data_IF_312678953956
#
_entry.id   IF_312678953956
#
_cell.length_a   1.000
_cell.length_b   1.000
_cell.length_c   1.000
_cell.angle_alpha   90.00
_cell.angle_beta   90.00
_cell.angle_gamma   90.00
#
_symmetry.space_group_name_H-M   'P 1'
#
loop_
_entity.id
_entity.type
_entity.pdbx_description
1 polymer ?
#
# COMPACT_ATOMS: atom_id res chain seq x y z
N UNK A 1 -22.12 -5.67 2.88
CA UNK A 1 -21.58 -7.02 2.06
C UNK A 1 -19.95 -7.27 2.58
N UNK A 2 -19.68 -8.28 3.47
CA UNK A 2 -18.25 -8.80 4.19
C UNK A 2 -17.88 -9.34 2.80
N UNK A 3 -16.38 -9.00 2.30
CA UNK A 3 -15.77 -9.61 1.51
C UNK A 3 -14.61 -9.97 2.78
N UNK A 4 -15.04 -11.28 3.18
CA UNK A 4 -13.86 -12.36 3.24
C UNK A 4 -13.05 -12.68 2.76
N UNK A 5 -12.06 -11.98 2.64
CA UNK A 5 -10.60 -12.60 1.64
C UNK A 5 -10.24 -13.54 2.96
N UNK A 6 -10.59 -14.87 2.29
CA UNK A 6 -9.73 -15.93 3.21
C UNK A 6 -8.87 -16.67 2.70
N UNK A 7 -7.84 -15.28 2.24
CA UNK A 7 -6.60 -15.35 2.24
C UNK A 7 -5.96 -16.96 3.32
N UNK A 8 -5.10 -17.80 2.30
CA UNK A 8 -4.07 -18.98 3.07
C UNK A 8 -2.94 -18.56 3.80
N UNK A 9 -2.59 -17.55 3.95
CA UNK A 9 -1.72 -17.04 4.17
C UNK A 9 -1.62 -15.72 5.45
N UNK A 10 -1.29 -16.44 7.23
CA UNK A 10 -1.60 -15.99 8.46
C UNK A 10 -1.18 -14.25 8.33
N UNK A 11 -0.28 -13.64 7.42
CA UNK A 11 0.22 -12.67 7.54
C UNK A 11 -0.49 -11.79 6.35
N UNK A 12 -1.39 -12.02 5.90
CA UNK A 12 -2.10 -11.05 5.39
C UNK A 12 -3.29 -10.95 6.08
N UNK A 13 -3.30 -11.63 6.78
CA UNK A 13 -4.88 -12.48 7.30
C UNK A 13 -5.58 -11.56 8.41
N UNK A 14 -5.20 -10.15 9.01
CA UNK A 14 -5.76 -9.31 9.84
C UNK A 14 -6.56 -8.20 8.75
N UNK A 15 -7.56 -8.21 8.91
CA UNK A 15 -8.66 -7.03 8.73
C UNK A 15 -8.19 -6.00 7.79
N UNK A 16 -8.37 -6.44 6.40
CA UNK A 16 -9.17 -5.18 5.67
C UNK A 16 -10.61 -5.82 5.97
N UNK A 17 -11.22 -5.26 6.70
CA UNK A 17 -12.71 -5.45 7.65
C UNK A 17 -13.07 -4.23 7.71
N UNK A 18 -13.15 -2.68 6.73
CA UNK A 18 -13.97 -1.46 7.14
C UNK A 18 -15.02 -2.04 7.97
N UNK A 19 -15.46 -1.86 9.29
CA UNK A 19 -16.70 -1.56 9.80
C UNK A 19 -16.60 0.41 9.65
N UNK A 20 -17.08 0.96 8.02
CA UNK A 20 -17.12 1.98 7.47
C UNK A 20 -17.35 1.80 6.15
N UNK A 21 -18.47 2.32 5.40
CA UNK A 21 -18.81 3.47 4.65
C UNK A 21 -17.98 3.08 3.26
N UNK A 22 -16.48 3.17 3.30
CA UNK A 22 -16.17 3.44 1.50
C UNK A 22 -14.59 2.24 1.95
N UNK A 23 -14.44 2.07 0.24
CA UNK A 23 -13.61 0.87 0.35
C UNK A 23 -12.95 1.47 -0.38
N UNK A 24 -11.87 2.40 0.07
CA UNK A 24 -10.31 2.58 -0.66
C UNK A 24 -9.95 1.27 -1.77
N UNK A 25 -10.27 0.48 -1.90
CA UNK A 25 -9.92 -0.51 -2.51
C UNK A 25 -10.36 -0.56 -3.98
N UNK A 26 -10.07 -0.30 -5.24
CA UNK A 26 -10.10 0.05 -6.51
C UNK A 26 -10.44 -2.10 -7.29
N UNK A 27 -10.94 -2.52 -8.32
CA UNK A 27 -10.59 -3.65 -8.86
C UNK A 27 -10.22 -2.99 -9.77
N UNK A 28 -9.06 -3.73 -10.47
CA UNK A 28 -8.34 -3.42 -11.58
C UNK A 28 -8.30 -4.77 -12.35
N UNK A 29 -8.81 -4.48 -13.75
CA UNK A 29 -8.64 -5.79 -14.41
C UNK A 29 -7.63 -5.84 -15.45
N UNK A 30 -6.48 -6.83 -14.97
CA UNK A 30 -5.95 -7.47 -15.77
C UNK A 30 -5.42 -8.74 -16.21
N UNK A 31 -5.36 -8.58 -17.52
CA UNK A 31 -4.99 -9.42 -18.15
C UNK A 31 -3.40 -9.94 -18.26
N UNK A 32 -2.89 -11.49 -17.85
CA UNK A 32 -1.71 -11.74 -17.68
C UNK A 32 -1.41 -13.38 -18.12
N UNK A 33 -0.37 -13.56 -18.33
CA UNK A 33 -0.09 -14.89 -19.01
C UNK A 33 0.82 -15.87 -17.36
N UNK A 34 -0.02 -16.94 -17.01
CA UNK A 34 0.27 -17.88 -15.53
C UNK A 34 0.74 -19.01 -16.54
N UNK A 35 2.00 -19.36 -15.89
CA UNK A 35 2.41 -20.54 -15.60
C UNK A 35 2.20 -21.44 -14.47
N UNK A 36 2.01 -22.68 -15.08
CA UNK A 36 0.89 -23.83 -13.96
C UNK A 36 2.02 -24.75 -14.00
N UNK A 37 2.25 -25.03 -12.90
CA UNK A 37 3.64 -26.40 -12.41
C UNK A 37 3.41 -27.70 -12.50
N UNK A 38 3.38 -28.56 -13.32
CA UNK A 38 2.74 -30.32 -13.10
C UNK A 38 2.30 -30.34 -11.78
N UNK A 39 2.94 -30.28 -10.56
CA UNK A 39 2.57 -30.95 -9.55
C UNK A 39 0.96 -30.23 -9.20
N UNK A 40 1.05 -29.04 -9.55
CA UNK A 40 -0.59 -27.94 -9.43
C UNK A 40 -1.79 -28.74 -10.10
N UNK A 41 -1.70 -29.31 -11.36
CA UNK A 41 -2.85 -30.08 -11.98
C UNK A 41 -3.79 -31.20 -11.26
N UNK A 42 -2.80 -31.67 -9.93
CA UNK A 42 -3.59 -32.50 -8.58
C UNK A 42 -4.71 -31.79 -8.30
N UNK A 43 -4.90 -30.17 -8.33
CA UNK A 43 -5.71 -29.23 -7.82
C UNK A 43 -6.76 -28.98 -8.83
N UNK A 44 -8.13 -28.71 -8.64
CA UNK A 44 -8.57 -27.48 -9.30
C UNK A 44 -8.16 -26.57 -9.98
N UNK A 45 -8.25 -26.14 -11.17
CA UNK A 45 -7.77 -25.52 -12.17
C UNK A 45 -7.54 -24.27 -11.76
N UNK A 46 -9.10 -23.79 -11.31
CA UNK A 46 -9.41 -22.25 -10.63
C UNK A 46 -8.93 -22.08 -9.55
N UNK A 47 -8.37 -22.66 -8.75
CA UNK A 47 -7.64 -22.91 -7.33
C UNK A 47 -6.17 -22.62 -7.43
N UNK A 48 -5.68 -23.38 -8.27
CA UNK A 48 -4.25 -23.46 -8.79
C UNK A 48 -3.95 -21.91 -9.77
N UNK A 49 -4.96 -21.82 -10.69
CA UNK A 49 -4.68 -20.17 -11.23
C UNK A 49 -4.66 -19.38 -9.91
N UNK A 50 -5.51 -19.33 -9.11
CA UNK A 50 -5.90 -18.17 -8.06
C UNK A 50 -4.23 -18.01 -6.97
N UNK A 51 -3.69 -19.31 -6.70
CA UNK A 51 -2.65 -19.62 -5.70
C UNK A 51 -1.30 -19.06 -6.84
N UNK A 52 -1.39 -19.32 -7.53
CA UNK A 52 -0.11 -18.65 -8.54
C UNK A 52 -0.50 -16.99 -8.93
N UNK A 53 -1.48 -16.26 -9.30
CA UNK A 53 -2.06 -15.22 -9.17
C UNK A 53 -1.46 -14.23 -7.99
N UNK A 54 -2.22 -15.51 -6.98
CA UNK A 54 -1.54 -14.04 -5.75
C UNK A 54 -0.37 -14.48 -5.19
N UNK A 55 0.33 -15.22 -5.61
CA UNK A 55 1.81 -15.59 -5.85
C UNK A 55 2.38 -14.56 -6.42
N UNK A 56 2.15 -14.52 -7.48
CA UNK A 56 2.96 -13.47 -8.49
C UNK A 56 2.37 -12.22 -8.28
N UNK A 57 1.22 -11.33 -7.87
CA UNK A 57 1.16 -10.02 -7.69
C UNK A 57 0.31 -9.86 -6.13
N UNK A 58 0.95 -10.52 -4.80
CA UNK A 58 0.67 -10.27 -3.59
C UNK A 58 1.71 -9.51 -3.22
N UNK A 59 1.09 -8.17 -2.28
CA UNK A 59 2.27 -7.29 -1.91
C UNK A 59 3.61 -6.39 -3.02
N UNK A 60 2.87 -6.95 -4.23
CA UNK A 60 3.89 -5.99 -5.43
C UNK A 60 3.14 -4.62 -5.62
N UNK A 61 3.97 -3.53 -5.61
CA UNK A 61 3.39 -2.24 -6.29
C UNK A 61 3.46 -2.27 -8.21
N UNK A 62 2.50 -2.09 -8.57
CA UNK A 62 2.67 -2.03 -10.02
C UNK A 62 2.31 -0.51 -10.15
N UNK A 63 3.42 0.03 -11.39
CA UNK A 63 3.16 1.57 -11.63
C UNK A 63 1.81 1.86 -12.01
N UNK A 64 0.97 2.92 -11.85
CA UNK A 64 0.14 3.57 -12.15
C UNK A 64 -1.28 2.57 -11.75
N UNK A 65 -1.27 1.84 -11.16
CA UNK A 65 -2.68 1.02 -10.87
C UNK A 65 -2.91 0.90 -8.94
N UNK A 66 -1.18 0.52 -8.47
CA UNK A 66 -1.25 0.51 -6.64
C UNK A 66 -1.05 -0.73 -6.38
N UNK A 67 -0.41 -0.82 -5.28
CA UNK A 67 -0.40 -1.48 -4.25
C UNK A 67 -1.41 -2.86 -4.43
N UNK A 68 -0.85 -4.16 -5.14
CA UNK A 68 -2.00 -5.28 -5.11
C UNK A 68 -2.01 -6.16 -3.97
N UNK A 69 -3.61 -6.25 -3.44
CA UNK A 69 -3.43 -6.74 -2.43
C UNK A 69 -3.35 -8.32 -2.29
N UNK A 70 -4.63 -8.65 -3.38
CA UNK A 70 -4.89 -9.68 -3.65
C UNK A 70 -5.84 -9.50 -4.98
N UNK A 71 -5.87 -11.29 -5.01
CA UNK A 71 -7.08 -11.99 -6.24
C UNK A 71 -8.67 -11.69 -5.81
N UNK A 72 -9.36 -11.03 -6.69
CA UNK A 72 -11.14 -10.85 -6.17
C UNK A 72 -11.56 -11.91 -7.21
N UNK A 73 -12.31 -11.84 -8.60
CA UNK A 73 -11.93 -13.40 -9.15
C UNK A 73 -11.51 -13.11 -10.40
N UNK A 74 -11.97 -14.37 -11.43
CA UNK A 74 -11.35 -14.46 -12.86
C UNK A 74 -12.83 -14.25 -13.61
N UNK A 75 -11.97 -13.32 -14.65
CA UNK A 75 -13.43 -13.12 -15.51
C UNK A 75 -13.31 -14.04 -16.65
N UNK A 76 -12.17 -14.60 -17.45
CA UNK A 76 -12.02 -15.29 -18.56
C UNK A 76 -10.60 -15.98 -18.34
N UNK A 77 -11.27 -17.17 -18.55
CA UNK A 77 -9.29 -17.92 -19.15
C UNK A 77 -9.64 -18.31 -20.61
N UNK A 78 -8.45 -18.61 -20.80
CA UNK A 78 -8.40 -19.35 -22.33
C UNK A 78 -7.44 -20.70 -21.95
N UNK A 79 -7.63 -21.71 -23.08
CA UNK A 79 -7.13 -22.64 -23.43
C UNK A 79 -5.50 -22.66 -22.65
N UNK A 80 -5.25 -23.67 -21.93
CA UNK A 80 -3.84 -24.25 -21.52
C UNK A 80 -2.87 -24.76 -22.62
N UNK A 81 -1.89 -23.72 -23.14
CA UNK A 81 -1.16 -24.51 -23.85
C UNK A 81 0.03 -24.74 -23.13
N UNK A 82 0.46 -26.50 -23.32
CA UNK A 82 1.53 -26.83 -22.84
C UNK A 82 2.81 -26.55 -23.82
N UNK A 83 3.22 -25.69 -22.95
CA UNK A 83 5.07 -25.40 -23.74
C UNK A 83 5.50 -27.11 -23.98
N UNK A 84 6.42 -27.48 -25.27
CA UNK A 84 6.80 -28.27 -25.25
C UNK A 84 8.60 -28.47 -24.89
N UNK A 85 8.56 -29.26 -23.85
CA UNK A 85 10.05 -29.47 -23.42
C UNK A 85 9.57 -29.67 -22.26
N UNK A 86 9.27 -28.39 -21.15
CA UNK A 86 8.98 -28.14 -20.10
C UNK A 86 7.98 -28.49 -19.14
N UNK A 87 6.86 -29.06 -20.30
CA UNK A 87 5.24 -29.98 -19.60
C UNK A 87 4.53 -28.51 -18.68
N UNK A 88 5.22 -26.90 -18.52
CA UNK A 88 4.53 -26.13 -18.34
C UNK A 88 3.44 -25.97 -19.30
N UNK A 89 1.81 -25.75 -18.12
CA UNK A 89 0.96 -24.87 -18.99
C UNK A 89 0.89 -23.50 -18.84
N UNK A 90 0.62 -22.65 -20.17
CA UNK A 90 0.47 -21.40 -20.18
C UNK A 90 -0.70 -21.04 -20.18
N UNK A 91 -1.22 -20.72 -19.07
CA UNK A 91 -2.43 -19.75 -19.62
C UNK A 91 -2.60 -18.40 -19.64
N UNK A 92 -3.71 -18.23 -20.22
CA UNK A 92 -3.80 -16.55 -20.89
C UNK A 92 -5.32 -16.29 -19.80
N UNK A 93 -4.85 -15.28 -18.62
CA UNK A 93 -6.30 -15.28 -17.84
C UNK A 93 -6.32 -13.48 -17.83
N UNK A 94 -7.41 -13.39 -17.31
CA UNK A 94 -7.90 -11.73 -17.37
C UNK A 94 -8.79 -12.07 -16.02
N UNK A 95 -8.72 -11.53 -15.22
CA UNK A 95 -8.88 -10.98 -13.80
C UNK A 95 -9.14 -10.26 -13.38
N UNK A 96 -9.52 -9.83 -11.58
CA UNK A 96 -9.90 -8.74 -10.98
C UNK A 96 -9.01 -8.72 -10.12
N UNK A 97 -7.83 -7.92 -9.61
CA UNK A 97 -7.01 -7.27 -8.51
C UNK A 97 -7.65 -6.64 -7.44
N UNK A 98 -7.98 -6.99 -6.30
CA UNK A 98 -8.07 -6.04 -5.00
C UNK A 98 -6.80 -4.96 -5.12
N UNK A 99 -7.37 -3.79 -5.48
CA UNK A 99 -5.71 -2.54 -5.47
C UNK A 99 -5.74 -1.68 -4.27
N UNK A 100 -5.11 -1.47 -3.53
CA UNK A 100 -5.16 -0.25 -2.56
C UNK A 100 -4.65 0.57 -3.55
N UNK A 101 -5.44 1.45 -3.51
CA UNK A 101 -4.89 3.17 -4.09
C UNK A 101 -6.16 4.16 -3.68
N UNK A 102 -5.45 4.77 -2.68
CA UNK A 102 -6.80 5.68 -2.31
C UNK A 102 -6.95 6.93 -3.20
N UNK A 103 -8.06 7.69 -2.98
CA UNK A 103 -7.95 8.88 -3.74
C UNK A 103 -7.55 9.96 -2.84
N UNK A 104 -7.44 11.21 -4.04
CA UNK A 104 -7.21 12.51 -3.25
C UNK A 104 -8.44 12.66 -2.70
N UNK A 105 -8.27 13.46 -1.46
CA UNK A 105 -9.08 13.65 -0.39
C UNK A 105 -9.84 13.03 0.32
N UNK A 106 -9.77 11.63 0.19
CA UNK A 106 -9.66 10.47 1.39
C UNK A 106 -9.34 10.70 2.70
N UNK A 107 -10.03 10.23 3.92
CA UNK A 107 -9.79 10.40 5.06
C UNK A 107 -9.36 8.91 5.65
N UNK A 108 -7.99 8.74 5.63
CA UNK A 108 -7.78 7.01 6.27
C UNK A 108 -7.04 7.78 7.66
N UNK A 109 -7.20 6.52 8.37
CA UNK A 109 -6.26 5.76 9.65
C UNK A 109 -5.00 5.57 9.65
N UNK A 110 -4.25 5.62 10.05
CA UNK A 110 -2.72 5.21 10.21
C UNK A 110 -1.99 5.45 11.59
N UNK A 111 -0.64 4.92 12.01
CA UNK A 111 0.02 5.09 12.90
C UNK A 111 0.93 5.96 12.77
N UNK A 112 1.76 6.87 13.73
CA UNK A 112 2.94 7.24 13.03
C UNK A 112 4.19 6.10 13.32
N UNK A 113 4.84 6.07 12.79
CA UNK A 113 6.00 5.09 12.45
C UNK A 113 7.21 6.11 12.58
N UNK A 114 7.40 7.30 12.45
CA UNK A 114 8.75 7.83 12.66
C UNK A 114 8.02 9.77 12.40
N UNK A 115 8.91 10.31 13.23
CA UNK A 115 8.89 12.11 12.76
C UNK A 115 10.27 12.21 12.81
N UNK A 116 10.56 12.72 11.31
CA UNK A 116 11.53 13.94 10.99
C UNK A 116 11.31 15.20 10.50
N UNK A 117 12.50 16.14 10.32
CA UNK A 117 12.28 17.31 10.12
C UNK A 117 11.69 17.88 8.85
N UNK A 118 11.39 16.34 7.89
CA UNK A 118 11.44 16.37 6.63
C UNK A 118 9.21 16.13 6.38
N UNK A 119 8.70 15.70 7.34
CA UNK A 119 7.76 15.42 7.69
C UNK A 119 7.43 14.13 8.68
N UNK A 120 6.06 13.96 9.10
CA UNK A 120 5.71 12.65 9.59
C UNK A 120 5.41 11.38 8.93
N UNK A 121 6.16 10.28 8.56
CA UNK A 121 5.83 8.74 7.96
C UNK A 121 4.34 8.15 9.39
N UNK A 122 4.03 8.26 7.98
CA UNK A 122 2.47 7.11 9.13
C UNK A 122 2.71 5.97 8.46
N UNK A 123 2.20 5.21 8.47
CA UNK A 123 1.87 3.30 8.42
C UNK A 123 0.62 2.81 8.52
N UNK A 124 -0.06 2.32 8.02
CA UNK A 124 -0.85 1.19 7.85
C UNK A 124 -0.75 -0.10 8.16
N UNK A 125 -0.96 -1.20 8.34
CA UNK A 125 -0.55 -2.22 8.43
C UNK A 125 0.22 -3.10 7.65
N UNK A 126 -0.34 -2.78 5.70
CA UNK A 126 0.39 -3.26 4.64
C UNK A 126 0.91 -2.29 3.87
N UNK A 127 1.44 -0.72 4.25
CA UNK A 127 2.29 -0.06 3.66
C UNK A 127 2.46 1.45 4.86
N UNK A 128 3.66 1.07 4.88
CA UNK A 128 4.69 2.10 5.45
C UNK A 128 4.93 3.43 4.62
N UNK A 129 4.86 3.83 3.65
CA UNK A 129 5.58 5.32 2.33
C UNK A 129 4.19 6.08 2.44
N UNK A 130 3.81 6.99 3.86
CA UNK A 130 2.60 7.72 3.65
C UNK A 130 3.74 8.74 4.38
N UNK A 131 4.11 9.98 4.16
CA UNK A 131 4.64 10.73 4.56
C UNK A 131 3.57 12.43 4.50
N UNK A 132 3.57 12.89 6.19
CA UNK A 132 2.88 13.92 6.06
C UNK A 132 4.41 15.12 6.06
N UNK A 133 4.40 16.00 4.87
CA UNK A 133 5.23 17.02 5.20
C UNK A 133 4.49 18.32 6.37
N UNK A 134 5.89 19.23 6.38
CA UNK A 134 5.50 19.50 7.52
C UNK A 134 4.67 21.14 6.86
N UNK A 135 4.40 21.73 5.36
CA UNK A 135 3.60 22.48 4.78
C UNK A 135 2.37 22.07 5.03
N UNK A 136 2.14 20.61 5.29
CA UNK A 136 0.55 19.96 5.65
C UNK A 136 0.58 19.77 6.61
N UNK A 137 1.03 20.20 7.58
CA UNK A 137 0.64 20.01 8.98
C UNK A 137 -0.24 21.18 9.89
N UNK A 138 -0.58 21.24 10.82
CA UNK A 138 -1.60 22.17 11.45
C UNK A 138 -0.37 23.28 11.97
N UNK A 139 -1.16 24.50 11.33
CA UNK A 139 -0.87 25.67 11.74
C UNK A 139 0.00 26.11 13.06
N UNK A 140 1.28 26.47 13.05
CA UNK A 140 1.65 26.43 13.97
C UNK A 140 2.73 24.83 15.07
N UNK A 141 2.74 24.07 14.10
CA UNK A 141 3.25 23.03 13.99
C UNK A 141 4.73 23.02 14.23
N UNK A 142 5.29 22.84 15.16
CA UNK A 142 7.22 22.75 15.39
C UNK A 142 7.89 21.40 15.14
N UNK A 143 8.96 21.28 14.63
CA UNK A 143 9.50 19.75 14.86
C UNK A 143 10.60 20.25 16.18
N UNK A 144 10.79 19.44 16.74
CA UNK A 144 11.85 19.45 18.45
C UNK A 144 12.91 18.67 17.65
N UNK A 145 14.04 18.88 17.85
CA UNK A 145 15.33 18.01 17.05
C UNK A 145 15.47 16.92 18.48
N UNK A 146 15.48 17.86 19.70
CA UNK A 146 16.02 16.83 20.41
C UNK A 146 15.03 15.73 20.96
N UNK A 147 13.54 15.80 20.77
CA UNK A 147 12.89 14.87 21.33
C UNK A 147 12.39 13.99 19.38
N UNK A 148 12.94 14.12 18.26
CA UNK A 148 12.71 14.16 17.18
C UNK A 148 11.01 13.84 16.93
N UNK A 149 10.27 15.11 17.81
CA UNK A 149 8.99 14.79 17.86
C UNK A 149 8.52 16.45 17.05
N UNK A 150 6.82 15.88 16.38
CA UNK A 150 6.61 17.11 16.20
C UNK A 150 5.55 17.68 17.30
N UNK A 151 5.56 18.92 17.60
CA UNK A 151 4.67 19.45 18.55
C UNK A 151 3.71 20.65 17.89
N UNK A 152 2.74 20.73 18.09
CA UNK A 152 1.79 21.64 18.05
C UNK A 152 1.27 22.43 19.33
N UNK A 153 1.10 23.76 19.27
CA UNK A 153 0.84 24.46 20.28
C UNK A 153 -0.95 25.12 19.73
N UNK A 154 -1.91 24.95 20.49
CA UNK A 154 -2.70 25.28 20.01
C UNK A 154 -2.50 27.16 20.49
N UNK A 155 -3.80 27.82 20.20
CA UNK A 155 -4.04 29.20 20.60
C UNK A 155 -4.43 28.99 22.17
N UNK A 156 -5.19 28.33 22.67
CA UNK A 156 -5.15 28.53 24.10
C UNK A 156 -4.07 28.15 25.05
N UNK A 157 -3.39 27.74 24.28
CA UNK A 157 -1.44 27.67 25.09
C UNK A 157 -1.37 25.91 25.39
N UNK A 158 -2.87 25.10 25.08
CA UNK A 158 -2.17 23.53 25.25
C UNK A 158 -1.21 23.01 23.99
N UNK A 159 -0.18 22.11 24.43
CA UNK A 159 0.47 21.65 23.81
C UNK A 159 0.48 19.96 23.88
N UNK A 160 0.20 19.72 21.88
CA UNK A 160 -0.04 18.71 22.13
C UNK A 160 1.27 17.84 21.29
N UNK A 161 1.56 17.01 21.19
CA UNK A 161 3.03 16.04 20.86
C UNK A 161 2.28 15.07 19.80
N UNK A 162 2.90 14.91 18.82
CA UNK A 162 2.64 13.63 17.63
C UNK A 162 3.58 12.59 18.27
N UNK A 163 2.80 11.77 19.50
CA UNK A 163 4.01 10.49 19.65
C UNK A 163 3.51 9.26 18.60
N UNK A 164 5.32 8.67 18.75
CA UNK A 164 5.08 7.39 17.26
C UNK A 164 4.59 6.37 18.37
N UNK A 165 3.61 5.60 17.43
CA UNK A 165 3.00 4.99 17.21
C UNK A 165 1.32 4.83 17.69
N UNK A 166 0.61 6.10 17.87
CA UNK A 166 -0.24 6.88 17.95
C UNK A 166 -0.99 6.63 16.55
N UNK A 167 -2.33 6.42 16.97
CA UNK A 167 -2.90 6.71 15.71
C UNK A 167 -3.30 7.84 15.29
N UNK A 168 -3.42 8.33 13.90
CA UNK A 168 -3.55 9.41 13.29
C UNK A 168 -4.39 9.45 12.07
N UNK A 169 -5.91 10.23 11.90
CA UNK A 169 -6.57 10.66 11.02
C UNK A 169 -5.81 11.68 9.95
N UNK A 170 -5.46 11.23 8.82
CA UNK A 170 -4.71 12.18 7.69
C UNK A 170 -5.69 11.83 6.50
N UNK A 171 -5.64 12.66 6.03
CA UNK A 171 -6.21 13.44 4.25
C UNK A 171 -5.47 12.60 3.24
N UNK A 172 -5.35 11.79 2.42
CA UNK A 172 -4.47 11.75 1.28
C UNK A 172 -4.63 13.01 0.72
N UNK A 173 -3.61 13.63 0.18
CA UNK A 173 -3.71 14.31 -0.93
C UNK A 173 -2.88 14.68 -2.19
N UNK A 174 -1.94 13.70 -2.15
CA UNK A 174 -1.03 13.22 -3.41
C UNK A 174 -0.87 12.00 -3.39
N UNK A 175 -0.68 11.25 -4.52
CA UNK A 175 0.27 9.91 -4.50
C UNK A 175 1.60 10.21 -5.63
N UNK A 176 2.68 9.88 -5.21
CA UNK A 176 4.18 10.08 -5.92
C UNK A 176 4.59 8.67 -6.15
N UNK A 177 5.13 8.49 -7.65
CA UNK A 177 5.29 7.47 -8.65
C UNK A 177 6.95 7.54 -8.50
N UNK A 178 7.80 6.26 -7.60
CA UNK A 178 9.22 6.70 -8.26
C UNK A 178 9.27 5.65 -9.19
N UNK A 179 10.26 5.89 -10.24
CA UNK A 179 10.03 5.02 -11.28
C UNK A 179 11.63 3.92 -10.78
N UNK A 180 11.56 3.22 -10.53
CA UNK A 180 13.07 2.02 -10.15
C UNK A 180 13.34 1.56 -11.81
N UNK A 181 13.52 2.18 -12.29
CA UNK A 181 14.95 2.25 -13.18
C UNK A 181 15.73 1.66 -12.78
N UNK A 182 16.51 0.34 -12.77
CA UNK A 182 17.66 0.06 -12.79
C UNK A 182 18.44 1.36 -13.48
N UNK A 183 19.13 2.15 -12.67
CA UNK A 183 20.07 2.59 -13.25
C UNK A 183 21.35 1.74 -13.66
N UNK A 184 21.49 2.10 -14.70
CA UNK A 184 22.56 0.82 -15.61
C UNK A 184 23.77 1.14 -14.15
N UNK A 185 24.60 0.19 -14.58
CA UNK A 185 26.03 0.04 -13.85
C UNK A 185 26.78 0.92 -13.49
N UNK A 186 26.36 2.05 -13.14
CA UNK A 186 27.62 3.15 -12.66
C UNK A 186 28.82 3.02 -11.62
N UNK A 187 30.07 3.07 -12.61
CA UNK A 187 31.18 2.41 -11.61
C UNK A 187 31.32 3.76 -11.31
N UNK A 188 31.09 3.87 -10.06
CA UNK A 188 31.66 4.44 -8.61
C UNK A 188 30.53 5.99 -8.17
N UNK A 189 29.66 5.77 -6.86
CA UNK A 189 29.93 6.18 -5.66
C UNK A 189 29.01 5.10 -4.42
N UNK A 190 29.67 5.40 -3.02
CA UNK A 190 29.64 4.81 -2.24
C UNK A 190 28.67 6.02 -1.72
N UNK A 191 27.41 6.64 -2.36
CA UNK A 191 26.16 6.54 -1.82
C UNK A 191 25.33 5.55 -1.70
N UNK A 192 24.82 5.71 -0.29
CA UNK A 192 23.53 4.73 -0.11
C UNK A 192 22.46 5.17 -0.70
N UNK A 193 22.01 4.94 -2.24
CA UNK A 193 20.62 5.44 -3.00
C UNK A 193 19.88 4.85 -1.94
N UNK A 194 19.26 5.85 -1.12
CA UNK A 194 17.97 5.75 -0.50
C UNK A 194 17.18 5.28 -1.63
N UNK A 195 16.67 3.83 -1.47
CA UNK A 195 16.29 3.28 -2.68
C UNK A 195 14.56 3.89 -2.33
N UNK A 196 14.13 4.84 -2.69
CA UNK A 196 12.57 5.76 -2.72
C UNK A 196 11.61 4.54 -3.12
N UNK A 197 11.10 4.28 -1.96
CA UNK A 197 10.00 3.13 -2.23
C UNK A 197 8.98 3.42 -3.99
N UNK A 198 8.61 1.99 -4.39
CA UNK A 198 8.26 2.62 -5.80
C UNK A 198 6.76 3.51 -6.03
N UNK A 199 6.28 3.58 -4.67
CA UNK A 199 5.11 4.40 -4.66
C UNK A 199 5.15 5.32 -3.28
N UNK A 200 4.65 6.14 -3.25
CA UNK A 200 4.34 6.91 -1.59
C UNK A 200 3.30 7.64 -1.70
N UNK A 201 2.85 8.21 -0.59
CA UNK A 201 1.20 8.72 -0.56
C UNK A 201 2.16 10.10 0.19
N UNK A 202 1.25 11.19 -0.07
CA UNK A 202 1.80 12.58 0.70
C UNK A 202 0.47 12.56 1.15
N UNK A 203 0.31 12.55 2.26
CA UNK A 203 -0.95 13.19 3.43
C UNK A 203 -0.63 14.55 3.80
N UNK A 204 -2.16 15.01 3.91
CA UNK A 204 -2.26 16.17 5.11
C UNK A 204 -2.75 15.90 6.25
N UNK A 205 -2.89 16.71 6.99
CA UNK A 205 -3.40 16.75 8.01
C UNK A 205 -3.65 18.59 8.71
N UNK A 206 -3.92 19.23 8.02
CA UNK A 206 -4.27 20.68 8.11
C UNK A 206 -6.05 20.80 8.79
N UNK A 207 -6.66 20.47 8.19
CA UNK A 207 -8.04 20.56 8.20
C UNK A 207 -8.36 20.13 10.10
N UNK A 208 -9.30 21.00 10.97
CA UNK A 208 -10.13 20.50 11.97
C UNK A 208 -10.27 18.99 12.17
N UNK A 209 -10.24 18.11 12.96
CA UNK A 209 -10.78 17.03 12.99
C UNK A 209 -9.63 15.75 12.04
N UNK A 210 -8.42 16.22 11.89
CA UNK A 210 -7.51 15.46 11.30
C UNK A 210 -6.23 15.78 12.52
N UNK A 211 -5.64 14.37 12.22
CA UNK A 211 -4.57 14.28 13.60
C UNK A 211 -4.57 13.68 14.34
N UNK A 212 -4.06 13.22 15.78
CA UNK A 212 -4.47 12.28 16.25
C UNK A 212 -5.87 11.62 17.21
N UNK A 213 -6.15 10.63 16.62
CA UNK A 213 -7.52 10.33 17.17
C UNK A 213 -8.09 10.52 18.79
N UNK A 214 -6.27 11.23 19.98
CA UNK A 214 -6.59 11.28 21.13
C UNK A 214 -7.12 12.69 21.47
N UNK A 215 -6.74 13.51 20.49
CA UNK A 215 -6.96 14.72 19.97
C UNK A 215 -8.54 15.58 19.95
N UNK A 216 -9.54 14.21 19.63
CA UNK A 216 -10.87 14.89 19.07
C UNK A 216 -11.99 13.65 19.73
#
# INVERSE_FOLDING_TARGET
MFILVSCKYPSCCKLILARTGELTSRQTTVSDLIQISPEDFSKYSAVAIEDNINEKYANKVIQKIGLCIGFYDLLESSDGLIGHGTGLVNVNVKFRLIVFRPFKGEIMLGKISSATQQGIKIGVEFFNDILVPPDLLLDGARFDIADQVWVWENEDGSTFYFDIGEVVRFRVEMEEWHDQIPNAPDLGDGAAIERKPPYSIIGSMQMAGLGPVSWW
#
